data_IF_705230449880
#
_entry.id   IF_705230449880
#
_cell.length_a   1.000
_cell.length_b   1.000
_cell.length_c   1.000
_cell.angle_alpha   90.00
_cell.angle_beta   90.00
_cell.angle_gamma   90.00
#
_symmetry.space_group_name_H-M   'P 1'
#
loop_
_entity.id
_entity.type
_entity.pdbx_description
1 polymer ?
#
# COMPACT_ATOMS: atom_id res chain seq x y z
N UNK A 1 -28.97 -6.02 8.42
CA UNK A 1 -27.67 -6.28 7.33
C UNK A 1 -28.31 -5.99 6.13
N UNK A 2 -27.78 -5.09 4.92
CA UNK A 2 -28.29 -4.53 4.00
C UNK A 2 -27.66 -5.87 3.05
N UNK A 3 -29.03 -6.44 1.71
CA UNK A 3 -28.52 -7.54 1.83
C UNK A 3 -27.34 -7.18 0.52
N UNK A 4 -26.27 -8.29 -0.25
CA UNK A 4 -25.69 -7.48 -1.00
C UNK A 4 -26.11 -8.20 -2.14
N UNK A 5 -25.80 -7.09 -3.16
CA UNK A 5 -26.03 -6.61 -4.59
C UNK A 5 -24.71 -7.45 -5.18
N UNK A 6 -25.35 -8.26 -5.77
CA UNK A 6 -24.03 -8.85 -6.92
C UNK A 6 -23.66 -7.60 -8.32
N UNK A 7 -25.15 -6.95 -8.53
CA UNK A 7 -24.93 -6.01 -9.46
C UNK A 7 -23.89 -5.19 -8.98
N UNK A 8 -23.86 -4.46 -8.05
CA UNK A 8 -22.90 -3.44 -7.58
C UNK A 8 -21.64 -3.71 -7.46
N UNK A 9 -21.35 -5.28 -6.97
CA UNK A 9 -20.19 -5.33 -6.66
C UNK A 9 -19.49 -5.67 -8.49
N UNK A 10 -19.95 -6.05 -9.05
CA UNK A 10 -19.63 -5.62 -10.68
C UNK A 10 -19.31 -4.74 -11.68
N UNK A 11 -20.11 -3.21 -10.85
CA UNK A 11 -19.94 -2.35 -11.25
C UNK A 11 -18.80 -1.70 -10.82
N UNK A 12 -18.53 -1.99 -9.40
CA UNK A 12 -17.62 -1.60 -8.69
C UNK A 12 -15.94 -2.16 -8.93
N UNK A 13 -16.08 -3.26 -9.78
CA UNK A 13 -14.78 -4.18 -10.32
C UNK A 13 -14.87 -3.43 -11.51
N UNK A 14 -15.79 -2.87 -12.64
CA UNK A 14 -15.25 -2.43 -13.79
C UNK A 14 -14.98 -0.82 -13.26
N UNK A 15 -15.97 -0.06 -12.45
CA UNK A 15 -15.01 1.21 -11.99
C UNK A 15 -13.44 0.42 -11.62
N UNK A 16 -13.03 0.09 -10.73
CA UNK A 16 -11.94 -0.24 -11.04
C UNK A 16 -10.99 -0.51 -11.54
N UNK A 17 -11.33 -1.45 -12.91
CA UNK A 17 -10.91 -1.46 -14.47
C UNK A 17 -10.50 -0.27 -14.69
N UNK A 18 -11.16 1.00 -14.95
CA UNK A 18 -10.89 2.05 -15.47
C UNK A 18 -10.76 2.71 -14.54
N UNK A 19 -10.65 3.22 -13.38
CA UNK A 19 -9.82 4.25 -12.58
C UNK A 19 -8.43 3.76 -12.24
N UNK A 20 -8.23 2.26 -11.84
CA UNK A 20 -7.47 1.55 -11.75
C UNK A 20 -7.07 1.51 -9.96
N UNK A 21 -6.94 3.08 -9.38
CA UNK A 21 -7.28 3.03 -7.73
C UNK A 21 -8.51 3.52 -7.62
N UNK A 22 -9.08 3.27 -6.33
CA UNK A 22 -10.50 4.06 -5.92
C UNK A 22 -10.49 4.39 -4.09
N UNK A 23 -10.91 5.37 -4.08
CA UNK A 23 -10.95 5.56 -2.48
C UNK A 23 -12.13 5.20 -1.62
N UNK A 24 -12.51 4.99 -0.65
CA UNK A 24 -13.46 4.70 -0.21
C UNK A 24 -14.63 5.39 -0.28
N UNK A 25 -14.75 6.68 -0.70
CA UNK A 25 -15.62 7.64 -1.20
C UNK A 25 -16.68 7.14 -2.37
N UNK A 26 -15.67 6.83 -3.09
CA UNK A 26 -15.73 6.64 -5.01
C UNK A 26 -16.28 5.08 -4.75
N UNK A 27 -15.93 4.03 -3.41
CA UNK A 27 -16.71 2.80 -3.66
C UNK A 27 -18.03 3.00 -2.80
N UNK A 28 -17.93 3.76 -1.56
CA UNK A 28 -19.67 4.24 -0.82
C UNK A 28 -20.34 4.20 -2.02
N UNK A 29 -20.27 5.46 -3.00
CA UNK A 29 -20.46 5.70 -4.20
C UNK A 29 -21.79 4.72 -4.65
N UNK A 30 -20.66 3.79 -5.45
CA UNK A 30 -21.23 2.76 -6.75
C UNK A 30 -21.62 1.66 -5.63
N UNK A 31 -20.87 1.16 -4.51
CA UNK A 31 -21.88 0.21 -3.60
C UNK A 31 -22.86 0.16 -2.82
N UNK A 32 -23.28 1.43 -2.75
CA UNK A 32 -24.53 2.37 -2.00
C UNK A 32 -24.36 1.60 -0.82
N UNK A 33 -23.21 1.20 0.59
CA UNK A 33 -23.68 0.70 1.30
C UNK A 33 -22.36 1.83 2.74
N UNK A 34 -22.40 1.56 3.67
CA UNK A 34 -21.68 2.46 4.49
C UNK A 34 -19.82 2.00 4.16
N UNK A 35 -19.17 2.93 4.75
CA UNK A 35 -17.93 2.38 4.92
C UNK A 35 -17.04 1.52 5.19
N UNK A 36 -17.80 0.52 6.32
CA UNK A 36 -17.69 -0.38 6.80
C UNK A 36 -17.81 -1.14 5.94
N UNK A 37 -18.64 -1.89 5.87
CA UNK A 37 -19.24 -2.61 4.40
C UNK A 37 -18.50 -2.46 2.82
N UNK A 38 -18.03 -1.54 2.89
CA UNK A 38 -17.01 -1.38 1.72
C UNK A 38 -15.70 -1.62 2.51
N UNK A 39 -14.92 -1.63 3.53
CA UNK A 39 -13.97 -1.97 4.17
C UNK A 39 -13.82 -3.47 3.79
N UNK A 40 -14.99 -3.98 4.19
CA UNK A 40 -15.47 -5.87 4.20
C UNK A 40 -15.34 -6.31 2.88
N UNK A 41 -15.93 -5.62 2.12
CA UNK A 41 -15.53 -6.10 0.45
C UNK A 41 -14.13 -5.91 0.48
N UNK A 42 -13.86 -4.61 -0.17
CA UNK A 42 -12.17 -4.63 -0.20
C UNK A 42 -10.97 -5.75 0.45
N UNK A 43 -11.61 -6.18 1.86
CA UNK A 43 -10.80 -7.13 2.38
C UNK A 43 -11.30 -8.51 1.53
N UNK A 44 -12.44 -9.14 0.96
CA UNK A 44 -12.98 -10.06 0.38
C UNK A 44 -11.96 -9.99 -0.68
N UNK A 45 -12.20 -8.77 -1.36
CA UNK A 45 -11.55 -8.69 -2.47
C UNK A 45 -9.88 -8.97 -2.99
N UNK A 46 -9.28 -8.96 -1.66
CA UNK A 46 -7.68 -9.48 -1.29
C UNK A 46 -7.18 -7.99 -2.05
N UNK A 47 -7.76 -6.44 -1.85
CA UNK A 47 -7.47 -5.36 -2.31
C UNK A 47 -5.67 -5.13 -1.90
N UNK A 48 -4.89 -4.28 -2.62
CA UNK A 48 -3.61 -3.43 -2.07
C UNK A 48 -3.95 -2.32 -1.85
N UNK A 49 -3.63 -1.49 -0.79
CA UNK A 49 -4.07 -0.40 -0.23
C UNK A 49 -2.46 0.51 -0.91
N UNK A 50 -2.60 1.57 -0.97
CA UNK A 50 -1.54 2.96 -1.62
C UNK A 50 -0.81 3.10 -0.14
N UNK A 51 0.80 2.57 -0.06
CA UNK A 51 1.17 2.81 0.69
C UNK A 51 1.90 4.83 1.00
N UNK A 52 1.36 5.20 -0.02
CA UNK A 52 1.91 6.65 -0.22
C UNK A 52 0.78 7.68 0.59
N UNK A 53 -0.50 7.29 0.46
CA UNK A 53 -1.54 7.91 0.73
C UNK A 53 -2.32 7.89 2.43
N UNK A 54 -1.56 7.36 2.77
CA UNK A 54 -2.17 7.11 4.26
C UNK A 54 -3.37 6.04 3.90
N UNK A 55 -3.60 5.40 3.15
CA UNK A 55 -3.86 3.92 2.77
C UNK A 55 -5.26 4.26 2.13
N UNK A 56 -5.47 5.17 1.46
CA UNK A 56 -6.64 6.00 1.04
C UNK A 56 -7.60 5.51 -0.05
N UNK A 57 -5.94 4.94 -0.96
CA UNK A 57 -6.47 4.29 -2.40
C UNK A 57 -6.11 2.87 -2.11
N UNK A 58 -7.15 2.34 -3.07
CA UNK A 58 -7.51 0.66 -2.83
C UNK A 58 -6.79 0.17 -4.66
N UNK A 59 -6.67 -0.87 -5.10
CA UNK A 59 -7.02 -1.76 -6.11
C UNK A 59 -6.82 -3.07 -5.98
N UNK A 60 -7.41 -3.85 -6.94
CA UNK A 60 -8.06 -5.39 -7.57
C UNK A 60 -6.77 -5.64 -7.81
N UNK A 61 -6.51 -7.04 -7.09
CA UNK A 61 -5.12 -8.00 -7.07
C UNK A 61 -4.48 -8.11 -9.23
N UNK A 62 -5.47 -7.81 -9.77
CA UNK A 62 -5.61 -8.44 -10.72
C UNK A 62 -4.70 -6.80 -11.98
N UNK A 63 -4.96 -5.81 -11.37
CA UNK A 63 -5.13 -4.94 -11.81
C UNK A 63 -3.09 -4.12 -11.74
N UNK A 64 -2.05 -4.01 -10.49
CA UNK A 64 -1.18 -3.88 -10.74
C UNK A 64 -0.22 -4.77 -11.24
N UNK A 65 0.52 -3.96 -12.09
CA UNK A 65 1.86 -4.56 -12.82
C UNK A 65 3.21 -4.29 -11.91
N UNK A 66 3.72 -5.13 -10.89
CA UNK A 66 4.66 -4.57 -10.15
C UNK A 66 5.64 -4.80 -10.62
N UNK A 67 6.55 -3.88 -10.32
CA UNK A 67 8.37 -3.65 -10.79
C UNK A 67 9.09 -5.32 -10.21
N UNK A 68 9.83 -5.54 -10.69
CA UNK A 68 10.82 -6.25 -9.91
C UNK A 68 11.30 -5.99 -8.41
N UNK A 69 11.18 -4.33 -7.90
CA UNK A 69 11.07 -4.88 -6.83
C UNK A 69 9.78 -4.80 -6.09
N UNK A 70 9.04 -5.35 -6.85
CA UNK A 70 7.57 -5.31 -6.17
C UNK A 70 6.96 -3.76 -5.71
N UNK A 71 7.01 -2.89 -6.57
CA UNK A 71 6.28 -1.62 -6.27
C UNK A 71 5.91 -1.53 -7.71
N UNK A 72 5.12 -0.78 -7.95
CA UNK A 72 3.64 -0.46 -8.83
C UNK A 72 2.93 1.30 -8.29
N UNK A 73 3.90 2.14 -9.79
CA UNK A 73 3.60 3.63 -9.58
C UNK A 73 2.32 3.43 -10.04
N UNK A 74 1.17 4.20 -9.84
CA UNK A 74 0.14 4.57 -10.53
C UNK A 74 -0.30 6.01 -9.96
N UNK A 75 0.12 7.32 -11.17
CA UNK A 75 0.68 8.35 -11.05
C UNK A 75 1.14 8.70 -9.78
N UNK A 76 0.72 9.44 -8.76
CA UNK A 76 1.30 9.92 -7.60
C UNK A 76 0.75 8.79 -6.51
N UNK A 77 -0.07 7.63 -6.53
CA UNK A 77 -0.45 6.66 -5.96
C UNK A 77 0.24 5.23 -6.06
N UNK A 78 0.64 4.78 -4.75
CA UNK A 78 2.09 3.77 -5.20
C UNK A 78 1.45 2.88 -4.00
N UNK A 79 1.58 1.47 -4.69
CA UNK A 79 1.49 0.44 -4.04
C UNK A 79 2.73 -0.72 -4.03
N UNK A 80 2.75 -1.74 -3.26
CA UNK A 80 3.44 -2.55 -3.16
C UNK A 80 2.81 -4.11 -2.54
N UNK A 81 3.62 -4.95 -3.52
CA UNK A 81 3.34 -6.20 -3.44
C UNK A 81 3.14 -6.99 -2.29
N UNK A 82 3.89 -6.37 -0.70
CA UNK A 82 4.51 -6.21 0.70
C UNK A 82 3.32 -6.08 1.18
N UNK A 83 2.17 -5.24 0.44
CA UNK A 83 0.65 -4.67 1.30
C UNK A 83 1.44 -3.57 1.88
N UNK A 84 1.41 -3.37 3.02
CA UNK A 84 1.81 -2.28 4.05
C UNK A 84 2.84 -1.46 3.75
N UNK A 85 3.70 -0.12 3.82
CA UNK A 85 4.50 0.53 4.21
C UNK A 85 5.48 -0.20 4.97
N UNK A 86 5.38 -0.69 6.10
CA UNK A 86 6.23 -1.32 7.23
C UNK A 86 6.34 -2.26 6.44
N UNK A 87 5.83 -3.33 5.91
CA UNK A 87 6.11 -4.64 5.65
C UNK A 87 7.42 -4.60 4.28
N UNK A 88 7.00 -3.39 3.39
CA UNK A 88 7.84 -2.94 2.23
C UNK A 88 9.01 -2.63 2.81
N UNK A 89 9.11 -1.62 3.91
CA UNK A 89 10.36 -1.42 4.26
C UNK A 89 11.03 -2.74 4.90
N UNK A 90 10.89 -3.26 5.52
CA UNK A 90 11.48 -4.23 6.35
C UNK A 90 11.63 -5.38 4.83
N UNK A 91 10.76 -5.73 4.09
CA UNK A 91 11.53 -6.80 2.77
C UNK A 91 12.54 -6.14 2.18
N UNK A 92 12.89 -4.62 1.93
CA UNK A 92 13.88 -4.09 1.80
C UNK A 92 14.85 -3.92 2.01
N UNK A 93 14.86 -3.67 3.55
CA UNK A 93 16.04 -4.02 4.31
C UNK A 93 16.63 -5.13 4.18
N UNK A 94 15.88 -6.37 4.35
CA UNK A 94 16.18 -7.61 4.63
C UNK A 94 16.68 -8.17 3.46
N UNK A 95 16.95 -7.77 2.19
CA UNK A 95 16.79 -8.75 1.00
C UNK A 95 18.81 -7.47 0.88
N UNK A 96 18.67 -6.40 1.38
CA UNK A 96 20.12 -5.87 1.28
C UNK A 96 21.27 -6.39 1.79
N UNK A 97 22.09 -6.68 1.78
CA UNK A 97 23.20 -7.28 2.36
C UNK A 97 23.73 -6.05 3.80
N UNK A 98 23.88 -4.92 3.40
CA UNK A 98 24.30 -4.08 4.53
C UNK A 98 23.13 -2.84 5.45
N UNK A 99 21.80 -3.46 5.12
CA UNK A 99 20.73 -2.84 5.20
C UNK A 99 20.65 -1.23 4.32
N UNK A 100 19.52 -0.70 4.81
CA UNK A 100 19.42 0.69 3.85
C UNK A 100 19.07 1.81 4.52
N UNK A 101 20.29 2.50 3.96
CA UNK A 101 19.68 4.30 4.45
C UNK A 101 18.58 4.60 4.09
N UNK A 102 18.23 6.18 4.67
CA UNK A 102 17.28 6.88 4.35
C UNK A 102 16.76 6.76 2.91
N UNK A 103 18.02 7.52 2.56
CA UNK A 103 18.45 8.25 1.11
C UNK A 103 17.93 6.69 0.36
N UNK A 104 18.99 5.36 0.24
CA UNK A 104 18.10 4.21 -0.23
C UNK A 104 16.98 3.86 -0.02
N UNK A 105 16.15 3.89 1.13
CA UNK A 105 15.19 3.50 1.05
C UNK A 105 13.83 4.33 0.21
N UNK A 106 14.25 5.96 0.24
CA UNK A 106 13.31 6.77 -0.44
C UNK A 106 13.40 6.68 -2.17
N UNK A 107 14.92 6.32 -2.60
CA UNK A 107 15.10 6.16 -3.56
C UNK A 107 14.14 5.01 -4.63
N UNK A 108 14.01 3.60 -3.14
CA UNK A 108 13.67 2.36 -3.76
C UNK A 108 11.85 2.44 -3.34
N UNK A 109 11.38 3.11 -2.48
CA UNK A 109 9.91 3.39 -1.99
C UNK A 109 9.24 4.36 -2.91
N UNK A 110 9.89 5.67 -3.82
CA UNK A 110 9.91 6.41 -4.45
C UNK A 110 9.23 8.12 -3.55
N UNK A 111 9.34 7.67 -1.90
CA UNK A 111 8.94 8.44 -0.88
C UNK A 111 9.44 8.54 -0.05
N UNK A 112 9.38 10.18 0.62
CA UNK A 112 10.68 10.10 1.72
C UNK A 112 10.04 9.41 2.87
N UNK A 113 10.72 8.49 3.79
CA UNK A 113 10.30 7.23 4.48
C UNK A 113 10.44 7.98 6.16
N UNK A 114 10.75 9.02 6.04
CA UNK A 114 10.01 9.92 7.86
C UNK A 114 9.45 9.66 8.44
N UNK A 115 8.02 9.64 7.59
CA UNK A 115 6.91 9.93 8.24
C UNK A 115 6.73 8.40 9.44
N UNK A 116 7.59 7.44 8.92
CA UNK A 116 7.44 5.91 9.55
C UNK A 116 8.79 5.32 10.41
N UNK A 117 9.80 6.61 9.95
CA UNK A 117 10.29 5.82 10.83
C UNK A 117 10.79 5.81 12.25
N UNK A 118 10.00 6.98 12.99
CA UNK A 118 9.47 6.84 14.22
C UNK A 118 8.95 4.93 14.79
N UNK A 119 8.16 4.92 14.03
CA UNK A 119 8.10 3.67 14.09
C UNK A 119 8.48 2.17 13.58
N UNK A 120 9.53 2.72 12.63
CA UNK A 120 10.43 1.33 12.00
C UNK A 120 11.21 1.04 13.16
N UNK A 121 11.65 1.49 14.21
CA UNK A 121 12.73 0.80 15.26
C UNK A 121 11.72 0.25 16.20
N UNK A 122 10.52 -0.04 16.05
CA UNK A 122 9.56 -1.13 16.88
C UNK A 122 9.39 -2.30 15.86
N UNK A 123 9.85 -2.68 15.04
CA UNK A 123 10.02 -3.12 13.96
C UNK A 123 10.47 -4.55 14.41
N UNK A 124 9.63 -5.66 14.67
CA UNK A 124 11.13 -6.64 15.00
C UNK A 124 11.17 -7.49 14.00
N UNK A 125 12.98 -7.30 14.25
CA UNK A 125 14.33 -7.34 12.93
C UNK A 125 14.36 -6.50 12.31
N UNK A 126 14.27 -5.28 12.88
CA UNK A 126 14.81 -3.90 11.71
C UNK A 126 16.05 -3.92 13.25
N UNK A 127 17.25 -3.56 13.05
CA UNK A 127 18.22 -2.92 13.69
C UNK A 127 18.28 -1.35 13.66
N UNK A 128 18.31 -0.65 14.19
CA UNK A 128 19.36 1.02 13.92
C UNK A 128 20.61 1.05 13.87
N UNK A 129 21.48 1.23 13.32
CA UNK A 129 22.85 1.77 13.26
C UNK A 129 22.49 2.87 12.84
N UNK A 130 24.07 4.20 13.43
CA UNK A 130 23.97 5.27 13.63
C UNK A 130 25.57 5.25 12.65
N UNK A 131 25.35 5.83 11.56
CA UNK A 131 27.22 5.80 10.71
C UNK A 131 26.98 7.00 10.39
N UNK A 132 27.68 8.05 11.50
CA UNK A 132 27.69 9.37 11.18
C UNK A 132 26.93 10.18 11.17
N UNK A 133 26.19 10.84 10.64
CA UNK A 133 24.59 11.60 9.95
C UNK A 133 23.82 10.54 9.47
N UNK A 134 24.45 9.41 9.01
CA UNK A 134 23.24 8.53 8.32
C UNK A 134 22.46 7.52 9.55
N UNK A 135 21.30 6.70 9.47
CA UNK A 135 20.75 6.13 10.26
C UNK A 135 20.47 4.84 9.15
N UNK A 136 21.40 3.52 9.18
CA UNK A 136 21.01 2.08 8.45
C UNK A 136 20.43 1.52 9.06
N UNK A 137 19.08 0.95 8.53
CA UNK A 137 18.13 -0.04 9.17
C UNK A 137 18.48 -1.66 8.42
#
# INVERSE_FOLDING_TARGET
MKRRHPELDQEAIELFNFKKALSIADLVAVLNCSPITVRRRLKEWDTYSSYNKNNRYYTLPSIPKFSKMGIWKYRDIFFSKYRTFKNTVVHFVRVSKNGLSNSELEEVLGVNPNSLMAHLGEVAGLIKERHGREIIY
#
